data_IF_371935052976
#
_entry.id   IF_371935052976
#
_cell.length_a   1.000
_cell.length_b   1.000
_cell.length_c   1.000
_cell.angle_alpha   90.00
_cell.angle_beta   90.00
_cell.angle_gamma   90.00
#
_symmetry.space_group_name_H-M   'P 1'
#
loop_
_entity.id
_entity.type
_entity.pdbx_description
1 polymer ?
#
# COMPACT_ATOMS: atom_id res chain seq x y z
N UNK A 1 55.38 -20.92 56.38
CA UNK A 1 55.76 -22.37 56.12
C UNK A 1 56.01 -21.88 54.63
N UNK A 2 57.30 -22.36 54.47
CA UNK A 2 57.90 -22.78 53.38
C UNK A 2 57.91 -23.53 51.91
N UNK A 3 57.94 -23.73 51.21
CA UNK A 3 58.60 -24.46 50.09
C UNK A 3 58.65 -24.57 48.65
N UNK A 4 59.82 -24.18 47.65
CA UNK A 4 59.87 -23.99 46.32
C UNK A 4 60.81 -25.44 45.97
N UNK A 5 60.18 -26.39 45.07
CA UNK A 5 61.56 -26.24 44.04
C UNK A 5 60.92 -27.11 42.67
N UNK A 6 61.36 -27.18 41.50
CA UNK A 6 60.87 -27.78 40.36
C UNK A 6 61.99 -28.99 39.96
N UNK A 7 61.99 -29.91 38.77
CA UNK A 7 62.59 -29.22 37.52
C UNK A 7 61.97 -29.42 36.54
N UNK A 8 62.65 -29.21 35.62
CA UNK A 8 62.45 -29.25 33.79
C UNK A 8 62.59 -30.37 33.42
N UNK A 9 62.30 -30.84 31.92
CA UNK A 9 63.11 -31.70 31.49
C UNK A 9 62.60 -31.21 30.22
N UNK A 10 63.26 -30.58 29.23
CA UNK A 10 63.04 -30.36 27.42
C UNK A 10 63.54 -31.73 26.36
N UNK A 11 62.65 -32.09 25.72
CA UNK A 11 63.47 -32.45 24.20
C UNK A 11 62.73 -31.84 23.49
N UNK A 12 63.25 -31.43 22.22
CA UNK A 12 63.14 -31.57 20.79
C UNK A 12 62.58 -32.66 19.75
N UNK A 13 61.65 -32.12 18.70
CA UNK A 13 61.74 -32.83 17.12
C UNK A 13 60.51 -33.92 17.42
N UNK A 14 60.22 -34.20 15.69
CA UNK A 14 59.88 -33.98 14.86
C UNK A 14 58.93 -33.33 14.49
N UNK A 15 58.63 -32.89 13.03
CA UNK A 15 58.40 -32.43 11.83
C UNK A 15 57.92 -33.60 11.16
N UNK A 16 56.62 -33.69 10.39
CA UNK A 16 56.05 -34.18 9.01
C UNK A 16 54.77 -33.79 8.79
N UNK A 17 55.01 -32.57 8.30
CA UNK A 17 53.61 -31.88 6.81
C UNK A 17 53.61 -33.07 5.66
N UNK A 18 52.77 -34.17 5.32
CA UNK A 18 52.81 -34.83 4.32
C UNK A 18 51.68 -36.18 4.14
N UNK A 19 50.70 -35.63 5.06
CA UNK A 19 49.79 -36.69 4.91
C UNK A 19 48.18 -35.91 5.28
N UNK A 20 47.59 -34.39 4.16
CA UNK A 20 46.35 -34.12 4.62
C UNK A 20 45.73 -32.84 3.03
N UNK A 21 46.62 -33.69 2.25
CA UNK A 21 46.78 -32.68 0.72
C UNK A 21 45.59 -33.82 -0.51
N UNK A 22 45.99 -34.96 0.03
CA UNK A 22 45.06 -36.01 -1.51
C UNK A 22 43.86 -36.01 -1.39
N UNK A 23 42.88 -35.61 0.26
CA UNK A 23 41.63 -36.14 0.36
C UNK A 23 41.08 -35.03 0.29
N UNK A 24 41.09 -34.01 0.18
CA UNK A 24 40.12 -32.56 -0.30
C UNK A 24 40.14 -32.21 -1.82
N UNK A 25 41.03 -32.97 -2.74
CA UNK A 25 41.05 -33.01 -4.10
C UNK A 25 39.91 -33.78 -4.97
N UNK A 26 39.43 -34.80 -4.48
CA UNK A 26 38.44 -35.48 -4.72
C UNK A 26 37.20 -35.28 -4.81
N UNK A 27 37.16 -34.27 -3.43
CA UNK A 27 35.55 -34.03 -3.12
C UNK A 27 34.97 -32.79 -3.97
N UNK A 28 36.13 -31.90 -4.49
CA UNK A 28 35.85 -30.89 -5.28
C UNK A 28 35.57 -31.00 -6.69
N UNK A 29 35.70 -31.81 -7.22
CA UNK A 29 35.67 -32.75 -8.73
C UNK A 29 34.39 -33.19 -8.98
N UNK A 30 33.49 -33.71 -7.73
CA UNK A 30 32.30 -33.96 -8.07
C UNK A 30 31.15 -32.84 -7.95
N UNK A 31 31.07 -31.85 -7.33
CA UNK A 31 30.48 -30.52 -7.06
C UNK A 31 30.44 -29.68 -8.14
N UNK A 32 30.84 -29.80 -9.55
CA UNK A 32 31.08 -28.69 -10.26
C UNK A 32 30.79 -29.25 -11.61
N UNK A 33 29.45 -30.03 -11.56
CA UNK A 33 28.87 -30.45 -12.82
C UNK A 33 27.70 -30.46 -12.85
N UNK A 34 26.86 -30.13 -11.79
CA UNK A 34 25.13 -29.38 -12.33
C UNK A 34 25.20 -28.19 -11.56
N UNK A 35 25.97 -27.14 -12.37
CA UNK A 35 25.33 -25.85 -12.57
C UNK A 35 24.40 -26.82 -13.03
N UNK A 36 22.46 -26.63 -12.70
CA UNK A 36 21.14 -26.69 -13.41
C UNK A 36 20.94 -25.58 -14.08
N UNK A 37 21.59 -25.34 -15.22
CA UNK A 37 21.35 -24.23 -15.80
C UNK A 37 19.44 -24.55 -16.24
N UNK A 38 18.94 -23.83 -15.19
CA UNK A 38 17.08 -23.51 -15.49
C UNK A 38 17.55 -22.94 -16.60
N UNK A 39 17.38 -23.08 -18.05
CA UNK A 39 16.71 -22.61 -19.25
C UNK A 39 14.78 -22.04 -18.42
N UNK A 40 14.71 -21.08 -18.71
CA UNK A 40 13.78 -20.26 -18.55
C UNK A 40 12.74 -21.55 -19.52
N UNK A 41 12.20 -22.20 -19.68
CA UNK A 41 11.03 -22.96 -20.07
C UNK A 41 9.95 -22.07 -21.34
N UNK A 42 10.55 -21.40 -22.54
CA UNK A 42 9.84 -20.41 -22.89
C UNK A 42 8.37 -20.71 -23.46
N UNK A 43 7.25 -20.28 -23.17
CA UNK A 43 5.95 -19.54 -23.70
C UNK A 43 5.76 -19.40 -24.41
N UNK A 44 4.55 -19.97 -25.40
CA UNK A 44 4.08 -19.95 -26.92
C UNK A 44 2.73 -19.60 -26.62
N UNK A 45 1.95 -18.47 -26.67
CA UNK A 45 0.71 -18.08 -26.28
C UNK A 45 0.01 -18.47 -27.73
N UNK A 46 -0.70 -19.08 -28.38
CA UNK A 46 -1.46 -18.94 -29.62
C UNK A 46 -3.03 -18.95 -29.72
N UNK A 47 -3.42 -18.54 -31.27
CA UNK A 47 -4.61 -18.08 -31.11
C UNK A 47 -5.47 -17.48 -30.02
N UNK A 48 -4.75 -15.90 -30.43
CA UNK A 48 -5.44 -15.08 -29.46
C UNK A 48 -5.52 -13.88 -30.45
N UNK A 49 -6.41 -12.86 -29.88
CA UNK A 49 -6.78 -11.50 -30.44
C UNK A 49 -5.56 -10.58 -29.90
N UNK A 50 -4.57 -10.38 -30.40
CA UNK A 50 -3.79 -9.89 -29.21
C UNK A 50 -3.38 -8.19 -29.57
N UNK A 51 -3.54 -7.20 -29.34
CA UNK A 51 -2.93 -5.87 -29.88
C UNK A 51 -2.24 -5.33 -28.67
N UNK A 52 -1.37 -4.00 -29.71
CA UNK A 52 -0.69 -3.67 -28.75
C UNK A 52 -0.42 -2.48 -29.45
N UNK A 53 0.67 -1.38 -28.67
CA UNK A 53 0.86 -0.07 -29.08
C UNK A 53 1.99 0.23 -29.65
N UNK A 54 2.48 0.71 -30.83
CA UNK A 54 3.97 0.87 -30.84
C UNK A 54 4.40 2.31 -30.31
N UNK A 55 5.92 2.39 -30.08
CA UNK A 55 6.23 3.89 -29.91
C UNK A 55 5.99 4.89 -30.98
N UNK A 56 5.34 4.96 -31.90
CA UNK A 56 4.69 6.10 -32.31
C UNK A 56 3.11 5.93 -32.21
N UNK A 57 2.46 5.02 -31.29
CA UNK A 57 0.76 5.14 -31.31
C UNK A 57 -0.05 4.61 -31.96
N UNK A 58 1.11 3.82 -33.30
CA UNK A 58 0.07 2.65 -33.74
C UNK A 58 -0.26 1.28 -33.05
N UNK A 59 -2.05 1.32 -33.14
CA UNK A 59 -2.31 -0.18 -32.95
C UNK A 59 -1.51 -1.19 -33.65
N UNK A 60 -1.01 -2.26 -32.94
CA UNK A 60 -0.70 -3.23 -33.55
C UNK A 60 -1.58 -4.60 -33.27
N UNK A 61 -1.48 -5.20 -33.93
CA UNK A 61 -2.55 -6.82 -34.09
C UNK A 61 -1.15 -7.79 -33.98
N UNK A 62 -1.63 -8.72 -33.49
CA UNK A 62 -0.83 -10.10 -33.35
C UNK A 62 -1.81 -10.82 -32.79
N UNK A 63 -1.34 -12.20 -33.58
CA UNK A 63 -2.20 -13.77 -33.32
C UNK A 63 -0.89 -14.59 -32.15
N UNK A 64 -0.36 -14.50 -32.01
CA UNK A 64 0.56 -15.48 -30.85
C UNK A 64 1.69 -14.54 -30.47
N UNK A 65 2.08 -14.90 -29.29
CA UNK A 65 3.14 -13.98 -28.68
C UNK A 65 4.10 -15.20 -27.75
N UNK A 66 5.35 -15.00 -27.48
CA UNK A 66 6.42 -16.18 -26.62
C UNK A 66 6.70 -15.05 -25.96
N UNK A 67 7.15 -15.99 -24.60
CA UNK A 67 7.74 -14.98 -23.41
C UNK A 67 8.61 -15.85 -22.80
N UNK A 68 9.10 -15.70 -22.10
CA UNK A 68 10.38 -16.59 -21.17
C UNK A 68 10.55 -15.74 -19.36
N UNK A 69 9.68 -16.37 -18.82
CA UNK A 69 9.79 -15.60 -17.51
C UNK A 69 8.95 -14.82 -17.44
N UNK A 70 9.18 -13.25 -16.76
CA UNK A 70 8.29 -12.58 -17.19
C UNK A 70 8.54 -11.47 -18.59
N UNK A 71 9.72 -11.67 -19.42
CA UNK A 71 10.00 -11.02 -20.48
C UNK A 71 9.18 -11.54 -21.89
N UNK A 72 8.77 -10.50 -22.41
CA UNK A 72 8.58 -10.57 -23.93
C UNK A 72 9.37 -11.34 -24.95
N UNK A 73 9.73 -12.19 -25.75
CA UNK A 73 10.61 -12.56 -26.35
C UNK A 73 10.24 -12.44 -27.63
N UNK A 74 8.69 -12.33 -28.37
CA UNK A 74 8.44 -11.84 -29.65
C UNK A 74 6.85 -11.96 -29.71
N UNK A 75 6.24 -10.89 -30.42
CA UNK A 75 4.95 -11.33 -30.93
C UNK A 75 4.65 -11.72 -32.44
N UNK A 76 4.21 -12.45 -32.48
CA UNK A 76 3.58 -13.07 -33.99
C UNK A 76 2.12 -12.37 -34.57
N UNK A 77 2.61 -12.06 -35.98
CA UNK A 77 1.24 -11.10 -36.67
C UNK A 77 1.01 -12.12 -37.32
N UNK A 78 -0.72 -12.07 -38.58
CA UNK A 78 -1.06 -13.18 -39.07
C UNK A 78 0.05 -13.72 -40.09
N UNK A 79 -0.19 -14.90 -40.63
CA UNK A 79 1.00 -15.47 -41.29
C UNK A 79 2.84 -15.52 -40.68
N UNK A 80 2.96 -15.32 -39.93
CA UNK A 80 4.30 -15.85 -39.45
C UNK A 80 4.70 -17.03 -39.19
N UNK A 81 5.43 -17.49 -39.56
CA UNK A 81 5.92 -18.56 -38.66
C UNK A 81 6.45 -19.24 -37.54
N UNK A 82 5.86 -19.36 -36.49
CA UNK A 82 5.32 -20.05 -35.21
C UNK A 82 6.37 -20.72 -35.07
N UNK A 83 7.01 -21.00 -33.94
CA UNK A 83 8.37 -21.97 -33.39
C UNK A 83 7.89 -23.22 -33.46
N UNK A 84 8.19 -24.84 -33.87
CA UNK A 84 8.10 -25.53 -34.03
C UNK A 84 9.03 -26.17 -32.73
N UNK A 85 9.95 -25.63 -32.00
CA UNK A 85 10.46 -26.49 -30.69
C UNK A 85 9.46 -27.54 -29.67
N UNK A 86 9.79 -28.07 -29.97
CA UNK A 86 9.11 -29.19 -28.91
C UNK A 86 9.32 -29.52 -27.28
N UNK A 87 10.24 -28.26 -27.03
CA UNK A 87 10.78 -27.58 -25.64
C UNK A 87 10.32 -26.59 -25.33
N UNK A 88 9.21 -25.78 -26.33
CA UNK A 88 7.95 -24.94 -26.02
C UNK A 88 6.69 -25.29 -25.02
N UNK A 89 6.58 -24.77 -23.90
CA UNK A 89 5.40 -24.86 -23.38
C UNK A 89 4.15 -23.95 -24.26
N UNK A 90 3.24 -25.12 -25.06
CA UNK A 90 2.12 -23.81 -25.56
C UNK A 90 0.49 -23.60 -24.58
N UNK A 91 0.18 -22.60 -24.83
CA UNK A 91 -0.98 -21.96 -24.53
C UNK A 91 -2.07 -21.82 -25.57
N UNK A 92 -3.30 -22.51 -25.51
CA UNK A 92 -4.40 -21.89 -26.58
C UNK A 92 -4.93 -20.58 -25.47
N UNK A 93 -5.44 -19.67 -26.27
CA UNK A 93 -5.67 -18.50 -26.18
C UNK A 93 -7.45 -18.60 -26.42
N UNK A 94 -7.85 -19.57 -27.39
CA UNK A 94 -9.47 -19.74 -27.66
C UNK A 94 -9.96 -18.55 -28.32
N UNK A 95 -9.03 -17.94 -28.87
CA UNK A 95 -9.73 -17.10 -29.76
C UNK A 95 -9.61 -15.64 -28.91
N UNK A 96 -9.61 -15.71 -27.49
CA UNK A 96 -9.99 -14.50 -26.75
C UNK A 96 -9.23 -13.07 -26.44
N UNK A 97 -9.69 -12.14 -25.95
CA UNK A 97 -8.31 -10.64 -26.76
C UNK A 97 -7.55 -10.96 -25.87
N UNK A 98 -6.42 -10.31 -26.22
CA UNK A 98 -4.98 -9.94 -25.07
C UNK A 98 -4.89 -8.63 -25.56
N UNK A 99 -4.51 -8.19 -24.43
CA UNK A 99 -4.43 -6.21 -23.85
C UNK A 99 -2.91 -6.54 -23.00
N UNK A 100 -2.57 -5.67 -23.28
CA UNK A 100 -1.24 -4.87 -22.52
C UNK A 100 -2.28 -4.85 -20.93
N UNK A 101 -1.14 -5.26 -20.33
CA UNK A 101 -1.80 -5.26 -18.49
C UNK A 101 -1.77 -3.53 -18.02
N UNK A 102 -2.98 -3.05 -17.49
CA UNK A 102 -3.58 -1.90 -16.84
C UNK A 102 -2.21 -1.76 -16.17
N UNK A 103 -2.21 -0.37 -16.01
CA UNK A 103 -1.24 0.81 -15.07
C UNK A 103 -2.05 1.92 -14.65
N UNK A 104 -2.40 1.51 -13.15
CA UNK A 104 -2.79 3.05 -12.58
C UNK A 104 -1.77 4.03 -12.81
N UNK A 105 -2.11 5.18 -13.30
CA UNK A 105 -1.02 6.24 -13.13
C UNK A 105 -0.78 7.00 -11.84
N UNK A 106 -2.12 6.59 -11.12
CA UNK A 106 -2.00 7.38 -9.55
C UNK A 106 -2.93 6.61 -8.41
N UNK A 107 -2.25 6.16 -7.60
CA UNK A 107 -2.99 5.35 -7.00
C UNK A 107 -2.46 5.94 -5.43
N UNK A 108 -3.50 5.13 -4.31
CA UNK A 108 -2.70 5.43 -2.72
C UNK A 108 -2.94 3.77 -2.47
N UNK A 109 -2.05 3.09 -2.30
CA UNK A 109 -2.38 1.21 -2.10
C UNK A 109 -1.98 1.10 -0.76
N UNK A 110 -1.46 1.53 0.18
CA UNK A 110 -1.79 1.51 1.60
C UNK A 110 -3.02 2.15 2.35
N UNK A 111 -3.76 3.26 1.25
CA UNK A 111 -5.00 3.55 2.33
C UNK A 111 -5.79 2.71 1.50
N UNK A 112 -5.96 2.01 -0.05
CA UNK A 112 -6.83 1.01 -0.37
C UNK A 112 -6.70 -0.20 -0.12
N UNK A 113 -5.52 -0.62 0.65
CA UNK A 113 -5.30 -2.07 1.45
C UNK A 113 -6.18 -1.77 2.77
N UNK A 114 -6.15 -0.87 3.29
CA UNK A 114 -6.95 -0.44 4.69
C UNK A 114 -8.05 -0.30 4.43
N UNK A 115 -8.69 0.39 3.38
CA UNK A 115 -9.92 0.02 3.19
C UNK A 115 -10.38 -1.77 3.04
N UNK A 116 -9.44 -2.29 2.64
CA UNK A 116 -10.55 -4.21 2.36
C UNK A 116 -10.22 -4.60 3.68
N UNK A 117 -9.60 -4.19 4.34
CA UNK A 117 -9.27 -4.34 5.97
C UNK A 117 -10.26 -4.01 7.03
N UNK A 118 -11.26 -2.98 6.47
CA UNK A 118 -11.83 -1.82 7.15
C UNK A 118 -13.41 -2.71 6.80
N UNK A 119 -14.52 -1.66 7.89
CA UNK A 119 -15.97 -2.14 7.38
C UNK A 119 -16.39 -1.06 6.22
N UNK A 120 -16.44 -1.77 5.28
CA UNK A 120 -17.19 -0.98 4.41
C UNK A 120 -18.91 -0.86 4.53
N UNK A 121 -19.08 0.60 4.74
CA UNK A 121 -20.83 1.03 4.86
C UNK A 121 -21.39 2.12 4.02
N UNK A 122 -20.42 1.96 2.58
CA UNK A 122 -21.00 2.26 1.72
C UNK A 122 -22.13 1.64 0.89
N UNK A 123 -22.97 2.32 0.51
CA UNK A 123 -24.79 2.07 0.07
C UNK A 123 -25.83 1.48 1.55
N UNK A 124 -24.78 1.43 2.59
CA UNK A 124 -26.48 1.35 3.23
C UNK A 124 -27.37 2.19 3.62
N UNK A 125 -28.31 1.93 3.86
CA UNK A 125 -29.72 2.64 3.78
C UNK A 125 -30.54 2.80 5.11
N UNK A 126 -29.93 2.57 5.98
CA UNK A 126 -30.14 2.86 7.87
C UNK A 126 -28.60 2.87 8.40
N UNK A 127 -29.40 3.65 9.83
CA UNK A 127 -28.46 3.31 10.73
C UNK A 127 -28.06 1.84 10.81
N UNK A 128 -29.47 1.07 11.41
CA UNK A 128 -29.27 -0.16 11.88
C UNK A 128 -28.34 -0.93 11.13
N UNK A 129 -28.75 -1.08 9.33
CA UNK A 129 -27.44 -1.67 8.81
C UNK A 129 -25.96 -1.31 9.16
N UNK A 130 -25.99 0.20 8.97
CA UNK A 130 -24.54 0.44 9.39
C UNK A 130 -24.20 -0.70 10.85
N UNK A 131 -24.57 -0.31 11.83
CA UNK A 131 -24.64 -1.24 13.00
C UNK A 131 -23.89 -2.48 12.69
N UNK A 132 -24.96 -3.20 11.96
CA UNK A 132 -25.21 -4.81 11.75
C UNK A 132 -23.91 -5.41 10.63
N UNK A 133 -22.99 -4.55 9.46
CA UNK A 133 -22.07 -4.88 9.21
C UNK A 133 -20.87 -4.25 10.20
N UNK A 134 -20.81 -3.28 10.93
CA UNK A 134 -20.30 -3.22 12.20
C UNK A 134 -19.77 -4.72 12.76
N UNK A 135 -21.32 -4.85 13.37
CA UNK A 135 -21.61 -6.33 14.57
C UNK A 135 -20.92 -7.64 13.32
N UNK A 136 -21.44 -7.65 12.33
CA UNK A 136 -20.54 -8.91 11.51
C UNK A 136 -18.94 -8.77 11.59
N UNK A 137 -18.44 -7.89 11.40
CA UNK A 137 -16.70 -7.00 10.73
C UNK A 137 -16.77 -7.64 12.30
N UNK A 138 -16.99 -6.87 13.89
CA UNK A 138 -16.47 -7.02 14.93
C UNK A 138 -16.20 -9.01 15.11
N UNK A 139 -17.59 -9.41 14.98
CA UNK A 139 -17.71 -10.73 15.00
C UNK A 139 -16.63 -11.72 14.30
N UNK A 140 -15.99 -11.37 12.90
CA UNK A 140 -15.14 -11.85 12.23
C UNK A 140 -13.67 -11.56 12.53
N UNK A 141 -13.61 -10.50 13.41
CA UNK A 141 -12.17 -10.06 13.70
C UNK A 141 -12.07 -9.83 15.15
N UNK A 142 -12.24 -10.92 15.91
CA UNK A 142 -12.22 -10.56 17.55
C UNK A 142 -11.09 -10.11 17.88
N UNK A 143 -10.06 -10.03 17.59
CA UNK A 143 -8.38 -9.05 18.00
C UNK A 143 -8.43 -8.40 17.41
N UNK A 144 -9.24 -7.09 16.89
CA UNK A 144 -8.98 -5.91 16.53
C UNK A 144 -9.04 -5.36 17.85
N UNK A 145 -8.12 -4.34 18.07
CA UNK A 145 -8.16 -3.82 19.79
C UNK A 145 -9.12 -2.44 19.09
N UNK A 146 -9.14 -1.82 17.79
CA UNK A 146 -9.83 -1.04 17.30
C UNK A 146 -10.96 -1.14 16.10
N UNK A 147 -12.58 -0.99 15.84
CA UNK A 147 -13.10 -1.13 15.02
C UNK A 147 -12.91 -0.02 13.72
N UNK A 148 -12.95 0.03 12.77
CA UNK A 148 -12.48 0.98 12.12
C UNK A 148 -13.66 0.58 10.80
N UNK A 149 -14.05 1.78 10.02
CA UNK A 149 -14.89 1.66 8.87
C UNK A 149 -15.14 3.21 8.20
N UNK A 150 -15.40 2.84 6.91
CA UNK A 150 -16.10 4.15 6.25
C UNK A 150 -16.85 4.03 5.15
N UNK A 151 -17.80 4.70 4.62
CA UNK A 151 -18.66 5.28 4.07
C UNK A 151 -20.10 5.19 4.17
N UNK A 152 -20.61 5.16 5.61
CA UNK A 152 -21.66 5.90 5.35
C UNK A 152 -22.47 7.18 5.45
N UNK A 153 -23.52 7.53 4.89
CA UNK A 153 -23.95 8.89 4.50
C UNK A 153 -25.84 8.98 4.67
N UNK A 154 -25.90 9.09 6.02
CA UNK A 154 -27.14 9.29 6.61
C UNK A 154 -28.21 10.00 5.43
N UNK A 155 -27.36 10.73 4.37
CA UNK A 155 -28.48 11.46 3.61
C UNK A 155 -28.97 10.11 2.58
N UNK A 156 -28.84 8.95 2.58
CA UNK A 156 -29.50 8.05 2.03
C UNK A 156 -30.47 7.23 2.79
N UNK A 157 -30.27 7.72 4.36
CA UNK A 157 -31.21 6.68 4.94
C UNK A 157 -32.84 7.41 5.50
N UNK A 158 -33.47 6.46 5.71
CA UNK A 158 -35.04 7.39 5.84
C UNK A 158 -34.80 8.58 6.33
N UNK A 159 -34.53 8.60 7.78
CA UNK A 159 -34.36 9.39 8.85
C UNK A 159 -33.80 10.93 8.47
N UNK A 160 -32.31 10.63 7.70
CA UNK A 160 -31.22 11.54 7.04
C UNK A 160 -30.63 12.24 8.39
N UNK A 161 -30.61 11.55 9.53
CA UNK A 161 -30.41 11.95 10.80
C UNK A 161 -28.97 11.73 11.08
N UNK A 162 -27.90 12.42 11.66
CA UNK A 162 -27.00 11.64 12.00
C UNK A 162 -27.24 10.58 13.21
N UNK A 163 -26.19 9.44 13.05
CA UNK A 163 -26.12 8.42 13.90
C UNK A 163 -25.71 9.06 14.91
N UNK A 164 -26.02 7.64 16.36
CA UNK A 164 -25.18 8.10 17.21
C UNK A 164 -24.28 7.25 17.96
N UNK A 165 -24.09 7.01 19.45
CA UNK A 165 -23.11 6.65 19.79
C UNK A 165 -24.05 5.04 20.33
N UNK A 166 -24.99 5.69 20.90
CA UNK A 166 -25.77 4.65 21.25
C UNK A 166 -26.52 3.54 20.75
N UNK A 167 -26.19 3.60 19.49
CA UNK A 167 -26.32 2.55 18.24
C UNK A 167 -25.30 2.08 18.40
N UNK A 168 -24.43 2.22 17.96
CA UNK A 168 -22.77 1.67 18.37
C UNK A 168 -22.39 0.76 19.48
N UNK A 169 -22.46 1.53 20.65
CA UNK A 169 -22.76 1.53 22.21
C UNK A 169 -23.41 -0.18 22.60
N UNK A 170 -24.43 -0.51 21.72
CA UNK A 170 -25.00 -1.66 21.90
C UNK A 170 -24.61 -3.02 21.69
N UNK A 171 -23.49 -2.75 20.53
CA UNK A 171 -22.20 -3.69 20.11
C UNK A 171 -21.55 -4.12 21.54
N UNK A 172 -20.28 -3.17 21.99
CA UNK A 172 -19.52 -2.98 22.81
C UNK A 172 -19.50 -1.85 23.48
N UNK A 173 -19.38 -1.48 24.61
CA UNK A 173 -18.86 -0.51 25.39
C UNK A 173 -17.65 -0.65 25.39
N UNK A 174 -16.52 -1.89 25.05
CA UNK A 174 -15.03 -1.54 25.83
C UNK A 174 -14.51 -1.57 24.35
N UNK A 175 -14.88 -1.91 23.14
CA UNK A 175 -14.32 -1.68 21.88
C UNK A 175 -14.32 -0.54 21.47
N UNK A 176 -13.36 0.41 21.00
CA UNK A 176 -13.67 1.57 20.64
C UNK A 176 -13.68 1.18 18.69
N UNK A 177 -15.32 2.03 18.32
CA UNK A 177 -15.72 2.10 17.15
C UNK A 177 -15.59 3.50 16.37
N UNK A 178 -14.75 3.60 15.44
CA UNK A 178 -14.03 4.96 14.24
C UNK A 178 -15.19 4.68 12.94
N UNK A 179 -16.03 4.95 12.56
CA UNK A 179 -16.87 5.18 11.63
C UNK A 179 -16.40 6.29 10.59
N UNK A 180 -15.64 6.09 9.50
CA UNK A 180 -15.72 7.84 8.56
C UNK A 180 -17.19 7.78 7.71
N UNK A 181 -16.96 8.96 7.59
CA UNK A 181 -18.34 9.50 6.51
C UNK A 181 -17.98 8.88 5.03
N UNK A 182 -19.06 9.07 4.06
CA UNK A 182 -18.69 8.66 2.34
C UNK A 182 -17.58 10.12 2.11
N UNK A 183 -17.65 11.37 2.72
CA UNK A 183 -16.81 12.50 1.98
C UNK A 183 -15.65 12.66 3.08
N UNK A 184 -15.63 12.36 4.45
CA UNK A 184 -14.10 11.60 4.69
C UNK A 184 -14.77 13.21 6.40
N UNK A 185 -15.94 14.36 5.82
CA UNK A 185 -15.40 15.60 6.71
C UNK A 185 -16.59 14.98 8.16
N UNK A 186 -16.91 13.54 8.38
CA UNK A 186 -17.46 13.55 9.24
C UNK A 186 -16.62 12.19 10.00
N UNK A 187 -17.24 12.00 11.18
CA UNK A 187 -16.86 10.58 11.70
C UNK A 187 -17.84 10.45 12.63
N UNK A 188 -18.25 9.24 13.05
CA UNK A 188 -19.20 8.27 13.94
C UNK A 188 -18.13 7.54 14.90
N UNK A 189 -18.24 8.07 16.44
CA UNK A 189 -17.34 7.08 17.41
C UNK A 189 -18.42 6.50 18.40
N UNK A 190 -18.31 5.34 19.20
CA UNK A 190 -18.91 4.82 20.30
C UNK A 190 -18.46 5.51 21.54
N UNK A 191 -18.86 5.37 22.86
CA UNK A 191 -18.90 6.00 23.55
C UNK A 191 -17.70 6.13 24.43
N UNK A 192 -16.86 4.49 24.11
CA UNK A 192 -15.50 3.67 24.46
C UNK A 192 -14.21 4.63 23.47
N UNK A 193 -14.58 5.21 22.07
CA UNK A 193 -13.74 6.05 21.17
C UNK A 193 -13.97 7.45 22.27
N UNK A 194 -14.80 7.63 22.52
CA UNK A 194 -15.09 9.23 22.60
C UNK A 194 -14.34 9.43 24.59
N UNK A 195 -14.32 8.37 25.14
CA UNK A 195 -13.98 8.64 26.70
C UNK A 195 -12.27 8.49 26.64
N UNK A 196 -11.67 7.56 25.14
CA UNK A 196 -10.34 7.25 25.54
C UNK A 196 -10.05 8.81 24.84
N UNK A 197 -10.67 9.49 24.02
CA UNK A 197 -10.30 11.03 23.49
C UNK A 197 -10.44 11.80 24.15
N UNK A 198 -11.01 11.20 25.58
CA UNK A 198 -11.11 12.97 26.55
C UNK A 198 -12.88 13.35 26.00
N UNK A 199 -13.57 13.29 25.27
CA UNK A 199 -14.50 14.19 24.36
C UNK A 199 -15.91 13.80 25.92
N UNK A 200 -16.56 14.96 26.09
CA UNK A 200 -17.27 14.98 27.06
C UNK A 200 -18.40 16.17 26.63
N UNK A 201 -19.28 16.07 27.59
CA UNK A 201 -19.86 17.31 27.91
C UNK A 201 -19.57 19.00 27.68
N UNK A 202 -18.48 18.91 28.37
CA UNK A 202 -17.71 20.34 28.77
C UNK A 202 -15.94 20.82 27.59
N UNK A 203 -15.88 19.58 26.97
CA UNK A 203 -15.29 19.55 25.15
C UNK A 203 -15.39 21.02 24.47
N UNK A 204 -14.32 21.64 24.46
CA UNK A 204 -15.17 22.55 23.80
C UNK A 204 -14.75 22.03 21.79
N UNK A 205 -15.68 22.60 21.09
CA UNK A 205 -15.47 22.75 20.09
C UNK A 205 -14.04 23.74 19.29
N UNK A 206 -13.27 22.28 18.29
CA UNK A 206 -12.26 22.68 18.33
C UNK A 206 -12.12 24.35 16.52
N UNK A 207 -11.08 25.17 16.80
CA UNK A 207 -11.36 26.19 15.71
C UNK A 207 -11.43 25.15 14.61
N UNK A 208 -12.46 25.48 13.44
CA UNK A 208 -12.69 24.09 12.36
C UNK A 208 -13.06 22.80 12.15
N UNK A 209 -14.24 23.13 13.42
CA UNK A 209 -14.17 21.79 13.83
C UNK A 209 -16.19 21.53 14.54
N UNK A 210 -16.62 20.51 14.32
CA UNK A 210 -17.93 20.61 15.36
C UNK A 210 -17.98 19.51 15.97
N UNK A 211 -18.24 19.45 17.59
CA UNK A 211 -18.84 17.74 18.08
C UNK A 211 -20.41 17.98 18.42
N UNK A 212 -21.21 17.02 17.20
CA UNK A 212 -22.68 17.05 17.47
C UNK A 212 -23.45 16.77 18.80
N UNK A 213 -24.26 17.38 19.70
CA UNK A 213 -24.80 17.04 20.33
C UNK A 213 -25.90 16.92 20.76
N UNK A 214 -26.65 16.48 21.32
CA UNK A 214 -28.12 16.08 21.98
C UNK A 214 -28.85 17.09 22.79
N UNK A 215 -30.05 17.34 22.64
CA UNK A 215 -30.42 18.49 23.47
C UNK A 215 -29.63 18.71 25.35
N UNK A 216 -29.07 17.53 26.13
CA UNK A 216 -28.89 17.85 27.52
C UNK A 216 -27.07 18.54 26.85
N UNK A 217 -26.56 18.67 25.97
CA UNK A 217 -25.50 18.87 25.36
C UNK A 217 -24.49 17.92 25.03
N UNK A 218 -25.05 16.52 25.42
CA UNK A 218 -24.11 15.72 25.38
C UNK A 218 -23.29 15.39 24.21
N UNK A 219 -21.99 14.47 23.64
CA UNK A 219 -21.83 14.59 22.55
C UNK A 219 -22.04 13.36 21.84
N UNK A 220 -22.98 13.30 20.83
CA UNK A 220 -24.02 12.43 20.19
C UNK A 220 -22.72 11.35 19.44
N UNK A 221 -21.46 11.39 19.64
CA UNK A 221 -21.23 10.40 18.97
C UNK A 221 -20.01 10.85 17.41
N UNK A 222 -20.71 12.03 16.86
CA UNK A 222 -20.59 12.58 15.68
C UNK A 222 -19.27 13.70 15.64
N UNK A 223 -18.56 13.24 15.32
CA UNK A 223 -17.39 14.71 15.28
C UNK A 223 -17.12 15.65 13.93
N UNK A 224 -17.64 16.66 13.22
CA UNK A 224 -16.98 17.14 11.76
C UNK A 224 -15.94 18.01 11.95
N UNK A 225 -15.17 17.71 10.36
CA UNK A 225 -13.95 18.23 10.30
C UNK A 225 -12.93 18.48 11.31
N UNK A 226 -12.25 19.00 12.01
CA UNK A 226 -11.29 18.94 12.93
C UNK A 226 -11.48 18.42 14.00
N UNK A 227 -12.55 18.45 14.47
CA UNK A 227 -13.11 17.77 15.75
C UNK A 227 -12.87 16.45 15.49
N UNK A 228 -13.11 15.56 14.34
CA UNK A 228 -12.33 13.82 14.18
C UNK A 228 -11.40 13.97 14.85
N UNK A 229 -10.09 14.79 14.87
CA UNK A 229 -9.05 14.80 15.32
C UNK A 229 -8.36 14.59 16.77
N UNK A 230 -9.92 14.55 17.47
CA UNK A 230 -10.23 14.43 19.31
C UNK A 230 -9.70 13.02 19.25
N UNK A 231 -10.51 11.97 18.15
CA UNK A 231 -10.39 10.79 18.08
C UNK A 231 -9.69 10.09 17.30
N UNK A 232 -8.97 10.55 15.97
CA UNK A 232 -8.12 9.89 15.18
C UNK A 232 -7.03 9.81 15.48
N UNK A 233 -6.97 10.43 16.21
CA UNK A 233 -5.25 11.18 17.16
C UNK A 233 -4.81 10.24 18.19
N UNK A 234 -6.19 9.03 18.78
CA UNK A 234 -5.94 8.06 19.56
C UNK A 234 -5.89 6.63 19.04
N UNK A 235 -6.19 6.57 17.68
CA UNK A 235 -6.15 5.27 16.80
C UNK A 235 -4.38 5.16 16.87
N UNK A 236 -4.35 3.84 17.46
CA UNK A 236 -2.69 3.36 17.03
C UNK A 236 -1.91 3.58 15.90
N UNK A 237 -1.03 4.02 15.45
CA UNK A 237 -0.07 4.24 13.99
C UNK A 237 -0.22 3.03 13.72
N UNK A 238 -0.40 2.30 12.52
CA UNK A 238 -0.06 0.93 12.45
C UNK A 238 1.57 0.73 12.31
N UNK A 239 1.83 -0.48 12.74
CA UNK A 239 3.12 -1.47 12.58
C UNK A 239 3.40 -1.25 11.45
N UNK A 240 4.51 -1.68 10.86
CA UNK A 240 5.64 -2.17 9.53
C UNK A 240 4.23 -3.27 8.97
N UNK A 241 4.44 -4.16 10.02
CA UNK A 241 4.14 -5.77 9.44
C UNK A 241 2.00 -5.35 9.07
N UNK A 242 1.20 -4.00 9.82
CA UNK A 242 -0.11 -3.90 9.17
C UNK A 242 0.12 -3.29 8.06
N UNK A 243 1.25 -2.45 7.64
CA UNK A 243 1.34 -1.85 6.51
C UNK A 243 1.73 -3.20 5.30
N UNK A 244 2.71 -3.97 5.37
CA UNK A 244 2.73 -5.07 4.81
C UNK A 244 1.50 -5.60 4.27
N UNK A 245 0.48 -5.96 5.45
CA UNK A 245 -0.13 -6.83 5.34
C UNK A 245 -1.48 -5.86 4.31
N UNK A 246 -1.52 -5.08 4.17
CA UNK A 246 -2.10 -4.73 4.03
C UNK A 246 -1.87 -4.38 2.35
N UNK A 247 -0.62 -3.49 2.33
CA UNK A 247 0.01 -3.58 0.73
C UNK A 247 -0.10 -4.84 -0.09
N UNK A 248 0.03 -5.87 0.55
CA UNK A 248 0.23 -7.35 -0.28
C UNK A 248 -1.59 -7.47 -0.57
N UNK A 249 -2.52 -7.50 0.47
CA UNK A 249 -3.78 -7.45 0.07
C UNK A 249 -3.95 -6.46 -1.15
N UNK A 250 -4.44 -4.93 -1.22
CA UNK A 250 -4.41 -4.38 -1.82
C UNK A 250 -3.94 -4.61 -3.44
N UNK A 251 -2.61 -4.87 -3.55
CA UNK A 251 -1.95 -5.42 -4.71
C UNK A 251 -2.00 -6.75 -5.38
N UNK A 252 -2.70 -7.57 -4.40
CA UNK A 252 -3.63 -9.01 -4.80
C UNK A 252 -5.11 -8.47 -5.41
N UNK A 253 -5.70 -7.52 -4.67
CA UNK A 253 -6.99 -7.25 -5.16
C UNK A 253 -7.26 -6.41 -6.30
N UNK A 254 -5.64 -5.54 -6.70
CA UNK A 254 -5.63 -4.92 -8.18
C UNK A 254 -5.75 -5.98 -9.01
N UNK A 255 -4.94 -6.94 -8.76
CA UNK A 255 -4.76 -8.01 -10.26
C UNK A 255 -5.93 -8.82 -10.58
N UNK A 256 -7.32 -8.48 -10.02
CA UNK A 256 -8.59 -8.82 -10.50
C UNK A 256 -9.31 -7.86 -11.18
N UNK A 257 -8.85 -6.56 -11.53
CA UNK A 257 -9.35 -5.57 -12.43
C UNK A 257 -8.24 -5.81 -13.23
N UNK A 258 -7.41 -6.70 -13.83
CA UNK A 258 -6.30 -6.38 -14.61
C UNK A 258 -5.01 -5.58 -14.30
N UNK A 259 -4.84 -5.03 -13.35
CA UNK A 259 -4.05 -3.95 -12.88
C UNK A 259 -2.64 -4.60 -13.08
N UNK A 260 -1.30 -4.59 -13.29
CA UNK A 260 -0.40 -5.32 -13.87
C UNK A 260 1.06 -3.88 -13.12
N UNK A 261 0.30 -2.90 -12.73
CA UNK A 261 1.20 -1.57 -12.47
C UNK A 261 0.50 -0.93 -11.50
N UNK A 262 0.96 -0.16 -10.59
CA UNK A 262 0.74 0.99 -10.44
C UNK A 262 1.30 2.31 -10.10
N UNK A 263 1.27 3.33 -9.89
CA UNK A 263 2.22 4.46 -9.36
C UNK A 263 1.54 5.40 -7.92
N UNK A 264 2.27 4.14 -7.01
CA UNK A 264 1.61 4.78 -5.74
C UNK A 264 2.38 6.20 -5.28
N UNK A 265 1.06 6.61 -5.01
CA UNK A 265 1.58 8.54 -4.89
C UNK A 265 1.57 8.75 -3.04
N UNK A 266 2.49 9.32 -2.80
CA UNK A 266 2.85 10.19 -1.90
C UNK A 266 3.05 8.84 -0.36
N UNK A 267 4.34 8.07 -0.55
CA UNK A 267 4.06 7.26 0.67
C UNK A 267 5.57 7.99 1.54
N UNK A 268 4.82 6.90 2.48
CA UNK A 268 6.07 7.28 3.96
C UNK A 268 7.63 6.54 4.13
N UNK A 269 8.05 7.08 5.25
CA UNK A 269 9.43 6.09 5.18
C UNK A 269 9.14 4.79 5.73
N UNK A 270 7.90 4.66 6.73
CA UNK A 270 7.47 3.56 7.04
C UNK A 270 7.06 2.66 5.90
N UNK A 271 5.92 3.03 4.77
CA UNK A 271 5.68 2.66 3.85
C UNK A 271 6.56 1.88 2.99
N UNK A 272 7.75 2.67 2.49
CA UNK A 272 9.39 2.19 2.20
C UNK A 272 9.74 1.15 2.71
N UNK A 273 9.95 0.97 3.66
CA UNK A 273 10.09 -0.12 4.90
C UNK A 273 9.23 -1.21 4.88
N UNK A 274 8.25 -1.28 4.74
CA UNK A 274 7.19 -2.27 4.52
C UNK A 274 7.29 -2.62 3.07
N UNK A 275 6.98 -1.92 1.73
CA UNK A 275 7.57 -2.34 0.93
C UNK A 275 9.04 -3.36 0.72
N UNK A 276 9.93 -2.50 1.02
CA UNK A 276 11.24 -3.33 1.42
C UNK A 276 11.17 -4.57 1.73
N UNK A 277 10.32 -4.73 2.58
CA UNK A 277 10.33 -6.19 3.49
C UNK A 277 9.55 -7.15 2.90
N UNK A 278 8.53 -6.69 2.18
CA UNK A 278 7.65 -7.63 1.39
C UNK A 278 8.66 -8.44 -0.05
N UNK A 279 9.41 -7.73 -0.29
CA UNK A 279 10.75 -8.37 -1.53
C UNK A 279 11.23 -9.18 -1.20
N UNK A 280 11.60 -9.33 0.82
CA UNK A 280 12.36 -10.42 1.21
C UNK A 280 11.45 -11.85 0.98
N UNK A 281 9.94 -11.81 0.90
CA UNK A 281 9.14 -12.67 0.93
C UNK A 281 8.84 -12.92 -0.73
N UNK A 282 9.84 -12.40 -1.39
CA UNK A 282 9.88 -12.68 -3.33
C UNK A 282 8.99 -11.09 -3.87
N UNK A 283 8.60 -11.42 -5.27
CA UNK A 283 8.02 -10.61 -5.91
C UNK A 283 6.90 -10.14 -5.82
N UNK A 284 6.71 -8.51 -5.71
CA UNK A 284 5.36 -7.94 -5.85
C UNK A 284 4.58 -8.08 -6.47
N UNK A 285 3.35 -8.53 -6.15
CA UNK A 285 1.90 -9.31 -6.88
C UNK A 285 1.72 -8.41 -8.12
N UNK A 286 2.05 -6.90 -8.29
CA UNK A 286 2.04 -5.83 -9.26
C UNK A 286 3.12 -4.80 -9.54
N UNK A 287 3.58 -4.38 -10.32
CA UNK A 287 4.62 -3.71 -10.68
C UNK A 287 4.60 -1.90 -9.56
N UNK A 288 5.13 -1.58 -8.74
CA UNK A 288 5.04 -0.08 -7.73
C UNK A 288 5.96 0.85 -8.26
N UNK A 289 5.61 1.62 -8.83
CA UNK A 289 6.50 3.09 -8.92
C UNK A 289 5.94 3.81 -8.12
N UNK A 290 6.87 3.97 -7.04
CA UNK A 290 6.27 4.98 -5.79
C UNK A 290 6.85 5.96 -6.09
N UNK A 291 6.25 7.39 -5.53
CA UNK A 291 5.90 8.26 -5.31
C UNK A 291 6.34 9.01 -3.81
N UNK A 292 7.65 9.22 -3.37
CA UNK A 292 8.31 9.61 -1.76
C UNK A 292 6.67 10.92 -1.29
N UNK A 293 6.42 11.43 -0.56
CA UNK A 293 5.94 12.51 0.26
C UNK A 293 7.37 12.95 0.41
N UNK A 294 7.24 14.20 -0.37
CA UNK A 294 8.36 15.30 -0.45
C UNK A 294 8.62 16.40 0.87
N UNK A 295 7.58 16.37 1.17
CA UNK A 295 7.13 17.35 2.74
C UNK A 295 7.08 16.60 3.94
N UNK A 296 7.16 15.29 3.52
CA UNK A 296 7.31 14.36 5.10
C UNK A 296 8.98 13.99 5.17
N UNK A 297 9.07 15.20 6.80
CA UNK A 297 10.46 15.01 7.40
C UNK A 297 11.57 13.79 7.37
N UNK A 298 9.94 12.71 7.68
CA UNK A 298 10.48 11.31 7.90
C UNK A 298 11.39 10.64 6.52
N UNK A 299 10.80 11.17 5.45
CA UNK A 299 11.37 10.27 4.26
C UNK A 299 12.86 11.33 3.87
N UNK A 300 13.59 12.74 4.27
CA UNK A 300 14.88 12.89 4.36
C UNK A 300 16.25 12.00 3.75
N UNK A 301 16.02 10.68 4.51
CA UNK A 301 17.18 9.33 4.26
C UNK A 301 16.48 9.02 3.19
N UNK A 302 15.39 8.76 2.21
CA UNK A 302 14.75 8.36 1.29
C UNK A 302 15.07 9.05 0.04
N UNK A 303 14.82 10.18 0.36
CA UNK A 303 15.00 11.70 -0.66
C UNK A 303 16.55 11.57 -0.91
N UNK A 304 17.30 11.32 -0.19
CA UNK A 304 18.99 11.91 -0.08
C UNK A 304 19.72 10.41 -0.46
N UNK A 305 19.02 8.97 -0.43
CA UNK A 305 19.34 7.91 -1.05
C UNK A 305 18.87 7.59 -2.55
N UNK A 306 18.14 8.48 -3.14
CA UNK A 306 18.29 8.64 -4.44
C UNK A 306 17.19 7.46 -5.21
N UNK A 307 17.45 7.03 -6.06
CA UNK A 307 16.33 6.05 -6.68
C UNK A 307 17.04 4.68 -5.89
N UNK A 308 15.88 4.20 -6.10
CA UNK A 308 16.00 2.24 -5.16
C UNK A 308 14.61 1.86 -6.57
N UNK A 309 15.62 0.52 -7.16
CA UNK A 309 14.77 -0.47 -7.63
C UNK A 309 15.37 -2.07 -7.55
N UNK A 310 14.32 -2.35 -6.95
CA UNK A 310 14.58 -4.39 -6.50
C UNK A 310 14.97 -4.95 -7.71
N UNK A 311 15.47 -6.04 -8.04
CA UNK A 311 16.03 -6.98 -8.41
C UNK A 311 15.16 -7.21 -9.43
N UNK A 312 13.96 -7.78 -8.95
CA UNK A 312 13.29 -7.94 -9.36
C UNK A 312 12.03 -7.33 -10.35
N UNK A 313 12.27 -6.06 -10.47
CA UNK A 313 11.78 -4.85 -10.61
C UNK A 313 10.86 -4.74 -10.52
N UNK A 314 9.78 -5.25 -9.62
CA UNK A 314 8.69 -5.07 -8.93
C UNK A 314 8.31 -3.43 -8.18
N UNK A 315 9.34 -3.17 -7.38
CA UNK A 315 9.45 -2.09 -7.04
C UNK A 315 10.61 -0.67 -7.35
N UNK A 316 9.81 -0.05 -7.81
CA UNK A 316 10.81 1.37 -8.28
C UNK A 316 10.36 2.24 -7.30
N UNK A 317 11.52 3.15 -6.73
CA UNK A 317 11.23 4.69 -6.18
C UNK A 317 11.89 5.34 -6.83
N UNK A 318 11.53 5.85 -7.45
CA UNK A 318 12.47 7.67 -8.15
C UNK A 318 11.62 9.00 -8.55
N UNK A 319 10.59 8.69 -8.00
CA UNK A 319 9.68 10.36 -8.06
C UNK A 319 9.04 10.67 -6.77
N UNK A 320 8.63 12.00 -6.77
CA UNK A 320 8.00 12.37 -5.07
C UNK A 320 6.35 12.83 -5.64
N UNK A 321 5.79 13.12 -4.42
CA UNK A 321 4.59 13.65 -4.58
C UNK A 321 4.50 14.89 -3.95
N UNK A 322 4.34 16.07 -4.10
CA UNK A 322 3.99 16.98 -4.06
C UNK A 322 3.04 17.40 -3.77
N UNK A 323 1.93 18.44 -2.85
CA UNK A 323 0.35 18.54 -2.84
C UNK A 323 0.48 20.05 -2.48
N UNK A 324 0.45 20.83 -4.25
CA UNK A 324 0.20 22.23 -3.96
C UNK A 324 -0.84 22.82 -3.25
N UNK A 325 -1.75 22.67 -3.29
CA UNK A 325 -2.97 22.87 -3.10
C UNK A 325 -4.12 22.08 -2.84
N UNK A 326 -5.77 22.61 -2.59
CA UNK A 326 -6.66 20.99 -1.94
C UNK A 326 -7.12 21.39 -3.16
N UNK A 327 -8.79 20.54 -3.20
CA UNK A 327 -9.63 19.91 -4.12
C UNK A 327 -10.79 21.04 -4.40
N UNK A 328 -11.16 20.86 -5.45
CA UNK A 328 -12.72 21.73 -5.70
C UNK A 328 -13.61 21.63 -4.93
N UNK A 329 -13.99 20.33 -4.46
CA UNK A 329 -15.20 19.99 -4.08
C UNK A 329 -15.12 20.45 -2.22
N UNK A 330 -14.05 20.93 -1.94
CA UNK A 330 -13.84 21.59 -0.55
C UNK A 330 -13.73 22.50 -0.70
N UNK A 331 -13.67 23.25 -2.09
CA UNK A 331 -13.15 24.87 -2.37
C UNK A 331 -12.02 25.02 -1.72
N UNK A 332 -10.95 23.97 -2.40
CA UNK A 332 -9.81 23.97 -1.30
C UNK A 332 -8.36 24.24 -2.76
N UNK A 333 -8.94 23.89 -4.20
CA UNK A 333 -7.93 23.93 -4.66
C UNK A 333 -7.56 25.65 -5.24
N UNK A 334 -6.83 25.76 -5.42
CA UNK A 334 -5.64 27.66 -5.67
C UNK A 334 -6.01 27.91 -7.19
N UNK A 335 -7.58 29.09 -7.28
CA UNK A 335 -7.86 29.04 -8.47
C UNK A 335 -7.43 30.55 -9.38
N UNK A 336 -7.50 30.75 -10.32
CA UNK A 336 -7.19 32.10 -10.33
C UNK A 336 -8.29 33.56 -10.53
N UNK A 337 -9.06 32.63 -10.82
CA UNK A 337 -10.69 33.72 -9.92
C UNK A 337 -11.19 32.82 -9.36
N UNK A 338 -12.41 33.78 -8.21
CA UNK A 338 -13.29 33.59 -7.23
C UNK A 338 -14.03 31.86 -7.98
N UNK A 339 -14.41 31.26 -7.58
CA UNK A 339 -15.32 30.00 -7.25
C UNK A 339 -16.20 30.60 -7.92
N UNK A 340 -17.08 29.78 -8.98
CA UNK A 340 -18.45 30.53 -9.53
C UNK A 340 -19.30 30.12 -8.67
N UNK A 341 -19.30 29.74 -7.19
CA UNK A 341 -20.23 29.21 -6.86
C UNK A 341 -19.91 30.11 -5.35
N UNK A 342 -19.16 31.10 -5.05
CA UNK A 342 -18.39 31.21 -3.69
C UNK A 342 -17.52 32.70 -4.55
N UNK A 343 -18.04 33.78 -4.73
CA UNK A 343 -17.91 35.27 -5.24
C UNK A 343 -16.84 35.38 -3.90
N UNK A 344 -15.68 35.95 -3.99
CA UNK A 344 -14.83 36.59 -2.96
C UNK A 344 -13.62 35.21 -2.66
N UNK A 345 -14.00 33.64 -2.83
CA UNK A 345 -12.59 32.71 -2.67
C UNK A 345 -12.11 32.01 -3.55
N UNK A 346 -11.12 32.04 -3.08
CA UNK A 346 -10.11 31.53 -4.57
C UNK A 346 -9.45 30.16 -4.49
N UNK A 347 -9.47 29.35 -3.45
CA UNK A 347 -8.63 28.31 -2.55
C UNK A 347 -7.87 28.74 -1.63
N UNK A 348 -7.29 27.76 -1.90
CA UNK A 348 -5.69 27.71 -0.70
C UNK A 348 -4.80 27.24 -0.94
N UNK A 349 -3.58 27.78 -0.97
CA UNK A 349 -2.18 27.02 -1.08
C UNK A 349 -1.47 26.50 0.00
N UNK A 350 -1.84 25.46 0.22
CA UNK A 350 -1.32 24.59 0.93
C UNK A 350 0.36 24.81 1.26
N UNK A 351 1.17 25.08 0.65
CA UNK A 351 2.74 25.44 0.01
C UNK A 351 2.91 26.48 -0.34
N UNK A 352 3.28 27.61 -0.03
CA UNK A 352 3.74 28.49 -0.27
C UNK A 352 4.54 28.66 -1.24
N UNK A 353 4.37 29.63 -2.59
CA UNK A 353 5.05 29.16 -3.85
C UNK A 353 6.62 29.81 -3.61
N UNK A 354 7.48 30.19 -2.50
CA UNK A 354 8.93 29.94 -1.86
C UNK A 354 8.98 28.58 -1.23
N UNK A 355 8.28 27.95 -0.78
CA UNK A 355 8.39 26.61 0.00
C UNK A 355 8.35 25.72 -1.21
N UNK A 356 7.48 25.43 -1.93
CA UNK A 356 7.02 24.96 -2.97
C UNK A 356 8.36 24.48 -3.71
N UNK A 357 8.80 25.78 -4.39
CA UNK A 357 10.14 25.44 -4.84
C UNK A 357 11.51 25.17 -4.31
N UNK A 358 11.74 24.77 -2.75
CA UNK A 358 12.49 24.71 -1.91
C UNK A 358 12.76 23.09 -2.28
N UNK A 359 11.27 22.69 -1.75
CA UNK A 359 10.77 21.29 -2.21
C UNK A 359 10.90 20.60 -3.19
N UNK A 360 10.73 20.78 -4.61
CA UNK A 360 10.99 20.99 -5.91
C UNK A 360 12.63 20.40 -5.93
N UNK A 361 13.08 21.36 -5.74
CA UNK A 361 14.85 21.80 -5.60
C UNK A 361 15.54 20.77 -4.42
N UNK A 362 15.21 20.26 -3.94
CA UNK A 362 15.47 19.02 -3.00
C UNK A 362 15.04 17.71 -3.24
N UNK A 363 13.84 17.90 -4.23
CA UNK A 363 14.00 16.22 -5.20
C UNK A 363 14.35 16.36 -6.61
N UNK A 364 15.57 17.19 -6.47
CA UNK A 364 15.80 17.25 -8.19
C UNK A 364 17.37 16.71 -7.68
#
# INVERSE_FOLDING_TARGET
MQQHFSPSISSSRLSFPALRVFALLCFSLYASLYSLVVFGQSTLMVNINGYSVDADENLQHFTALQFTGDTLDRVFTEGETLPADEGITRIDGAGLTLLPGLIDAHGHILSYGLSLLRVDLTGTESEQEAVQRVQEFQAANPDLAWIQGRGWNQVLWDTRAFPSAASLDGLSMERPVWLSRVDGHAGWANSAALEIAGVGITTPDPDGGQIIRDEEGRPTGVLVDNAMRLVTSKIPALTQEEQQFALQRAMTELTRFGLTGVHDAGISAVTVQAYKSLLESGPLPIRVYAMLAATDPDNAANLAAGYYESEDQTLSIRSVKIVADGALGSRGAALIDDYSDMPGHRGLMLLEPERLTEVMETAM
#
